data_IF_686586880939
#
_entry.id   IF_686586880939
#
_cell.length_a   1.000
_cell.length_b   1.000
_cell.length_c   1.000
_cell.angle_alpha   90.00
_cell.angle_beta   90.00
_cell.angle_gamma   90.00
#
_symmetry.space_group_name_H-M   'P 1'
#
loop_
_entity.id
_entity.type
_entity.pdbx_description
1 polymer ?
#
# COMPACT_ATOMS: atom_id res chain seq x y z
N UNK A 1 -58.71 -3.03 9.19
CA UNK A 1 -58.25 -1.44 8.61
C UNK A 1 -57.59 -1.96 7.42
N UNK A 2 -57.40 -1.59 6.64
CA UNK A 2 -57.40 -1.75 5.25
C UNK A 2 -56.09 -0.94 4.82
N UNK A 3 -55.30 -1.40 4.46
CA UNK A 3 -53.44 -0.70 4.59
C UNK A 3 -53.63 0.29 3.11
N UNK A 4 -53.70 1.67 3.08
CA UNK A 4 -54.03 2.02 2.05
C UNK A 4 -53.47 1.76 0.66
N UNK A 5 -53.73 0.81 -0.39
CA UNK A 5 -53.17 0.28 -1.40
C UNK A 5 -51.60 1.54 -1.61
N UNK A 6 -52.20 2.83 -2.07
CA UNK A 6 -51.27 3.82 -2.00
C UNK A 6 -49.73 3.86 -1.62
N UNK A 7 -49.69 3.27 -0.15
CA UNK A 7 -48.66 3.19 0.87
C UNK A 7 -48.08 1.95 0.54
N UNK A 8 -48.74 0.56 0.17
CA UNK A 8 -48.00 -0.28 -0.51
C UNK A 8 -47.64 -0.31 -2.10
N UNK A 9 -47.91 0.35 -2.87
CA UNK A 9 -47.65 0.99 -4.66
C UNK A 9 -46.01 1.79 -3.91
N UNK A 10 -46.24 2.67 -3.05
CA UNK A 10 -45.36 3.55 -2.67
C UNK A 10 -44.00 2.68 -2.50
N UNK A 11 -44.07 2.14 -1.45
CA UNK A 11 -42.88 0.87 -0.95
C UNK A 11 -42.06 0.04 -1.37
N UNK A 12 -43.33 -0.41 -2.73
CA UNK A 12 -42.46 -1.36 -4.22
C UNK A 12 -41.95 -0.53 -4.82
N UNK A 13 -42.68 0.50 -5.03
CA UNK A 13 -41.64 1.73 -5.66
C UNK A 13 -40.58 1.87 -5.47
N UNK A 14 -40.25 2.39 -3.97
CA UNK A 14 -39.05 2.94 -3.12
C UNK A 14 -37.80 1.30 -3.30
N UNK A 15 -38.66 0.07 -2.93
CA UNK A 15 -37.64 -1.05 -2.88
C UNK A 15 -37.55 -1.44 -4.07
N UNK A 16 -37.86 -1.59 -5.41
CA UNK A 16 -37.39 -1.17 -6.65
C UNK A 16 -36.53 -0.18 -7.22
N UNK A 17 -36.94 1.17 -6.89
CA UNK A 17 -35.91 2.14 -6.81
C UNK A 17 -34.51 1.55 -6.26
N UNK A 18 -34.51 1.12 -4.91
CA UNK A 18 -33.14 0.61 -4.02
C UNK A 18 -32.39 -0.77 -4.45
N UNK A 19 -33.47 -1.07 -4.86
CA UNK A 19 -32.65 -2.83 -5.95
C UNK A 19 -31.92 -2.16 -7.18
N UNK A 20 -32.00 -1.47 -7.86
CA UNK A 20 -31.61 -0.74 -9.24
C UNK A 20 -30.54 0.54 -8.48
N UNK A 21 -30.34 0.82 -7.60
CA UNK A 21 -29.22 1.39 -7.03
C UNK A 21 -28.55 1.42 -6.30
N UNK A 22 -28.46 0.06 -5.45
CA UNK A 22 -27.47 -0.73 -4.86
C UNK A 22 -26.24 -1.80 -5.50
N UNK A 23 -26.62 -1.72 -6.99
CA UNK A 23 -25.24 -2.49 -7.33
C UNK A 23 -24.25 -1.14 -8.15
N UNK A 24 -25.08 -0.06 -8.24
CA UNK A 24 -24.35 1.22 -8.51
C UNK A 24 -23.57 2.09 -7.11
N UNK A 25 -24.17 2.42 -6.07
CA UNK A 25 -23.29 2.25 -5.00
C UNK A 25 -22.46 1.20 -4.82
N UNK A 26 -22.96 0.21 -4.44
CA UNK A 26 -21.82 -0.90 -4.27
C UNK A 26 -20.45 -0.66 -5.25
N UNK A 27 -20.47 -0.86 -6.23
CA UNK A 27 -19.55 -0.81 -7.48
C UNK A 27 -18.54 0.92 -7.13
N UNK A 28 -19.50 1.80 -6.72
CA UNK A 28 -18.44 3.24 -5.55
C UNK A 28 -17.98 3.10 -4.40
N UNK A 29 -18.49 2.38 -3.48
CA UNK A 29 -17.67 2.27 -2.55
C UNK A 29 -16.36 1.34 -2.76
N UNK A 30 -16.49 0.28 -4.07
CA UNK A 30 -15.15 -0.35 -3.53
C UNK A 30 -14.36 -0.18 -4.48
N UNK A 31 -14.67 1.20 -5.22
CA UNK A 31 -13.84 1.86 -6.02
C UNK A 31 -13.17 2.77 -5.02
N UNK A 32 -13.70 3.46 -4.14
CA UNK A 32 -13.44 4.35 -2.92
C UNK A 32 -12.34 3.48 -1.87
N UNK A 33 -12.93 2.53 -1.68
CA UNK A 33 -11.92 1.56 -0.94
C UNK A 33 -10.72 1.19 -1.44
N UNK A 34 -10.37 0.86 -2.55
CA UNK A 34 -9.26 0.62 -4.09
C UNK A 34 -8.58 1.40 -3.53
N UNK A 35 -9.40 2.76 -4.36
CA UNK A 35 -8.54 4.15 -3.85
C UNK A 35 -7.58 4.74 -2.45
N UNK A 36 -8.29 4.37 -2.08
CA UNK A 36 -7.67 4.73 -0.12
C UNK A 36 -6.40 3.34 -0.14
N UNK A 37 -6.69 2.06 -0.33
CA UNK A 37 -5.74 1.07 -0.50
C UNK A 37 -4.87 1.45 -0.65
N UNK A 38 -4.55 2.18 -2.44
CA UNK A 38 -3.82 2.80 -3.11
C UNK A 38 -2.75 3.61 -2.62
N UNK A 39 -3.39 4.77 -1.90
CA UNK A 39 -3.54 5.98 -1.77
C UNK A 39 -2.16 5.21 -0.03
N UNK A 40 -2.43 3.98 0.52
CA UNK A 40 -2.05 3.70 1.89
C UNK A 40 -0.64 3.13 1.64
N UNK A 41 -0.53 2.01 0.15
CA UNK A 41 0.98 1.79 0.26
C UNK A 41 1.64 2.77 -0.82
N UNK A 42 1.28 3.75 -1.50
CA UNK A 42 1.74 5.03 -1.86
C UNK A 42 2.43 5.57 -1.30
N UNK A 43 2.01 5.79 0.35
CA UNK A 43 2.39 6.51 1.67
C UNK A 43 3.72 5.57 1.57
N UNK A 44 3.42 4.47 2.49
CA UNK A 44 3.68 3.72 3.02
C UNK A 44 5.74 3.67 2.38
N UNK A 45 5.68 3.37 0.93
CA UNK A 45 6.38 2.99 -0.46
C UNK A 45 7.27 4.69 0.16
N UNK A 46 6.51 5.65 0.04
CA UNK A 46 7.44 7.45 0.19
C UNK A 46 8.08 6.96 1.33
N UNK A 47 7.43 6.99 2.71
CA UNK A 47 8.11 6.69 3.78
C UNK A 47 9.26 5.77 3.92
N UNK A 48 9.22 4.35 3.33
CA UNK A 48 10.55 4.16 2.95
C UNK A 48 11.15 4.49 2.29
N UNK A 49 11.42 4.94 0.91
CA UNK A 49 11.88 5.89 -0.02
C UNK A 49 12.91 6.62 1.09
N UNK A 50 12.03 7.45 1.86
CA UNK A 50 12.77 8.58 2.77
C UNK A 50 13.84 8.08 3.64
N UNK A 51 13.57 7.05 4.50
CA UNK A 51 14.67 6.08 4.94
C UNK A 51 15.70 5.59 4.60
N UNK A 52 15.58 5.19 3.01
CA UNK A 52 16.45 4.73 2.40
C UNK A 52 17.19 5.83 2.15
N UNK A 53 16.75 7.42 1.83
CA UNK A 53 18.03 8.24 1.36
C UNK A 53 18.16 8.75 2.82
N UNK A 54 17.82 8.79 3.66
CA UNK A 54 18.31 9.04 5.17
C UNK A 54 19.91 7.75 5.13
N UNK A 55 19.68 6.90 5.18
CA UNK A 55 20.90 5.93 5.56
C UNK A 55 22.16 5.67 4.47
N UNK A 56 21.24 6.19 3.09
CA UNK A 56 22.13 6.66 2.36
C UNK A 56 23.38 7.92 2.20
N UNK A 57 22.48 9.16 2.90
CA UNK A 57 23.13 10.48 3.77
C UNK A 57 23.92 10.39 4.59
N UNK A 58 23.48 9.09 5.29
CA UNK A 58 24.04 8.41 6.97
C UNK A 58 25.98 8.25 6.05
N UNK A 59 25.81 6.99 5.31
CA UNK A 59 26.46 6.33 4.81
C UNK A 59 27.84 7.40 4.48
N UNK A 60 27.17 8.09 3.35
CA UNK A 60 28.23 9.28 2.56
C UNK A 60 29.25 10.05 4.27
N UNK A 61 28.34 10.37 5.17
CA UNK A 61 28.71 11.27 6.31
C UNK A 61 29.94 10.43 6.49
N UNK A 62 29.56 9.33 6.93
CA UNK A 62 30.56 8.52 7.67
C UNK A 62 31.92 8.12 6.75
N UNK A 63 31.55 7.82 5.67
CA UNK A 63 32.90 8.09 4.39
C UNK A 63 33.62 9.25 4.31
N UNK A 64 33.11 10.30 4.48
CA UNK A 64 33.59 10.94 4.65
C UNK A 64 34.61 11.98 5.95
N UNK A 65 33.95 11.32 7.05
CA UNK A 65 34.46 11.49 8.67
C UNK A 65 35.77 10.48 8.63
N UNK A 66 35.61 9.29 8.11
CA UNK A 66 36.66 8.54 7.73
C UNK A 66 37.61 8.81 6.97
N UNK A 67 37.83 9.74 5.51
CA UNK A 67 38.42 10.01 4.69
C UNK A 67 39.48 11.55 5.61
N UNK A 68 38.48 12.30 6.41
CA UNK A 68 39.03 13.13 7.00
C UNK A 68 39.97 12.90 8.06
N UNK A 69 40.10 11.60 8.43
CA UNK A 69 40.48 11.07 9.62
C UNK A 69 39.95 11.45 11.06
N UNK A 70 39.06 11.96 11.14
CA UNK A 70 37.78 11.62 12.38
C UNK A 70 37.35 10.74 13.30
N UNK A 71 37.19 9.61 12.52
CA UNK A 71 36.85 8.13 12.64
C UNK A 71 38.77 7.12 12.25
N UNK A 72 38.60 6.62 13.45
CA UNK A 72 39.41 4.90 13.30
C UNK A 72 38.86 4.24 12.27
N UNK A 73 39.60 3.33 11.37
CA UNK A 73 39.19 2.12 10.72
C UNK A 73 38.27 1.27 11.19
N UNK A 74 38.20 0.85 12.80
CA UNK A 74 37.49 -0.56 13.47
C UNK A 74 36.05 0.63 13.57
N UNK A 75 35.77 1.78 13.98
CA UNK A 75 34.61 2.66 14.19
C UNK A 75 34.19 2.67 13.02
N UNK A 76 34.76 2.65 11.79
CA UNK A 76 34.27 2.93 10.13
C UNK A 76 33.59 1.98 10.11
N UNK A 77 34.07 0.98 10.54
CA UNK A 77 33.75 -0.71 9.61
C UNK A 77 32.64 -1.10 10.27
N UNK A 78 32.72 -0.67 11.32
CA UNK A 78 31.40 -1.25 12.47
C UNK A 78 30.35 -0.40 12.40
N UNK A 79 30.16 0.78 12.37
CA UNK A 79 29.07 2.00 11.81
C UNK A 79 28.52 1.31 10.31
N UNK A 80 29.53 0.90 9.21
CA UNK A 80 28.93 0.97 8.17
C UNK A 80 28.09 -0.05 8.12
N UNK A 81 28.54 -1.12 8.68
CA UNK A 81 28.26 -2.72 8.56
C UNK A 81 26.74 -2.37 9.05
N UNK A 82 26.54 -1.78 10.38
CA UNK A 82 24.78 -1.55 10.78
C UNK A 82 24.15 -0.65 9.70
N UNK A 83 24.64 0.53 9.51
CA UNK A 83 23.85 1.08 8.63
C UNK A 83 23.79 -0.01 7.37
N UNK A 84 24.22 -0.69 6.80
CA UNK A 84 24.14 -1.21 5.41
C UNK A 84 23.14 -2.65 5.64
N UNK A 85 23.15 -3.56 6.68
CA UNK A 85 22.84 -3.82 7.40
C UNK A 85 21.03 -3.25 7.47
N UNK A 86 20.75 -1.88 7.86
CA UNK A 86 19.43 -0.88 7.81
C UNK A 86 18.88 -1.30 6.55
N UNK A 87 20.49 -0.41 5.56
CA UNK A 87 19.72 -0.39 4.31
C UNK A 87 18.87 -1.79 3.64
N UNK A 88 19.38 -2.50 3.72
CA UNK A 88 19.31 -4.30 3.23
C UNK A 88 17.38 -4.41 3.97
N UNK A 89 17.41 -4.24 5.09
CA UNK A 89 16.05 -4.18 5.56
C UNK A 89 15.22 -3.30 4.85
N UNK A 90 15.43 -2.13 4.97
CA UNK A 90 14.66 -1.03 4.53
C UNK A 90 13.88 -1.20 2.23
N UNK A 91 15.13 -2.21 2.05
CA UNK A 91 15.02 -2.45 1.07
C UNK A 91 13.88 -3.67 0.67
N UNK A 92 14.34 -4.72 1.38
CA UNK A 92 13.67 -5.81 1.44
C UNK A 92 11.95 -5.75 1.41
N UNK A 93 12.16 -4.29 2.55
CA UNK A 93 10.41 -3.93 2.83
C UNK A 93 9.71 -3.42 1.60
N UNK A 94 11.06 -2.33 1.17
CA UNK A 94 10.26 -1.83 -0.18
C UNK A 94 9.78 -2.97 -1.67
N UNK A 95 10.92 -3.81 -1.83
CA UNK A 95 10.61 -5.23 -2.60
C UNK A 95 9.31 -6.19 -2.11
N UNK A 96 9.01 -5.89 -0.63
CA UNK A 96 7.80 -6.81 -0.23
C UNK A 96 6.58 -5.50 -0.77
N UNK A 97 6.57 -4.38 -0.61
CA UNK A 97 5.69 -3.61 -1.10
C UNK A 97 4.96 -4.42 -2.79
N UNK A 98 3.63 -4.09 -2.65
CA UNK A 98 3.37 -3.83 -3.96
C UNK A 98 3.52 -2.91 -5.11
N UNK A 99 3.61 -2.96 -6.11
CA UNK A 99 3.57 -1.35 -7.09
C UNK A 99 2.32 -1.39 -7.37
N UNK A 100 2.04 -0.24 -6.71
CA UNK A 100 0.61 0.39 -7.21
C UNK A 100 0.61 0.74 -8.50
N UNK A 101 0.31 0.11 -9.40
CA UNK A 101 -0.15 0.14 -10.30
C UNK A 101 -1.00 0.77 -10.78
N UNK A 102 -1.21 1.49 -12.07
CA UNK A 102 -2.72 2.68 -12.49
C UNK A 102 -3.20 1.69 -13.70
N UNK A 103 -2.34 0.78 -13.92
CA UNK A 103 -2.89 -0.17 -15.01
C UNK A 103 -3.72 -1.30 -14.51
N UNK A 104 -5.32 -1.03 -15.25
CA UNK A 104 -6.39 -2.14 -14.88
C UNK A 104 -5.84 -3.83 -15.41
N UNK A 105 -4.50 -3.82 -16.17
CA UNK A 105 -4.05 -5.11 -16.67
C UNK A 105 -3.02 -6.09 -15.47
N UNK A 106 -2.59 -4.63 -14.95
CA UNK A 106 -1.97 -5.35 -13.69
C UNK A 106 -2.41 -5.39 -12.35
N UNK A 107 -4.05 -4.94 -12.13
CA UNK A 107 -4.92 -5.14 -11.35
C UNK A 107 -5.65 -6.54 -11.42
N UNK A 108 -5.72 -7.05 -12.75
CA UNK A 108 -6.49 -8.21 -13.27
C UNK A 108 -4.96 -9.29 -13.26
N UNK A 109 -3.71 -8.94 -13.22
CA UNK A 109 -2.32 -10.23 -13.08
C UNK A 109 -2.27 -10.43 -11.68
N UNK A 110 -2.57 -9.28 -10.73
CA UNK A 110 -2.73 -9.57 -9.07
C UNK A 110 -3.80 -10.21 -8.57
N UNK A 111 -5.20 -10.24 -9.27
CA UNK A 111 -6.46 -10.91 -8.86
C UNK A 111 -6.14 -11.90 -9.39
N UNK A 112 -5.69 -12.58 -10.06
CA UNK A 112 -5.24 -13.89 -10.58
C UNK A 112 -4.16 -14.78 -9.82
N UNK A 113 -3.10 -13.65 -9.25
CA UNK A 113 -1.96 -13.62 -8.31
C UNK A 113 -2.85 -14.41 -6.66
N UNK A 114 -3.64 -14.14 -6.55
CA UNK A 114 -3.83 -14.03 -5.16
C UNK A 114 -5.32 -15.70 -5.50
N UNK A 115 -5.71 -15.85 -6.53
CA UNK A 115 -6.66 -16.53 -6.60
C UNK A 115 -5.48 -18.09 -6.73
N UNK A 116 -4.55 -18.21 -7.27
CA UNK A 116 -3.31 -19.43 -7.00
C UNK A 116 -2.89 -19.39 -5.91
N UNK A 117 -2.98 -18.56 -5.01
CA UNK A 117 -2.64 -19.38 -3.45
C UNK A 117 -3.84 -19.87 -2.68
N UNK A 118 -3.85 -21.24 -2.98
CA UNK A 118 -4.65 -21.64 -2.13
C UNK A 118 -4.22 -22.19 -0.58
N UNK A 119 -4.95 -21.28 0.04
CA UNK A 119 -4.20 -21.43 1.65
C UNK A 119 -4.03 -22.92 1.71
N UNK A 120 -2.40 -23.26 2.32
CA UNK A 120 -2.61 -24.71 2.52
C UNK A 120 -2.90 -24.71 4.00
N UNK A 121 -4.18 -25.33 4.40
CA UNK A 121 -4.43 -25.30 5.14
C UNK A 121 -5.50 -27.10 4.99
#
# INVERSE_FOLDING_TARGET
MAIPTGLIALALLILLAAYIVQPFVARRRRAEARRQRGASIWQQRADLLAERNRIYTAIKELEFDYQTNKVNEAMFTEQRRILVARAVDVLQQLDALPVPSNDPLEDAIDAVREADDPEED
#
